data_IF_950915732514
#
_entry.id   IF_950915732514
#
_cell.length_a   1.000
_cell.length_b   1.000
_cell.length_c   1.000
_cell.angle_alpha   90.00
_cell.angle_beta   90.00
_cell.angle_gamma   90.00
#
_symmetry.space_group_name_H-M   'P 1'
#
loop_
_entity.id
_entity.type
_entity.pdbx_description
1 polymer ?
#
# COMPACT_ATOMS: atom_id res chain seq x y z
N UNK A 1 -53.85 44.13 -22.58
CA UNK A 1 -52.10 45.03 -22.16
C UNK A 1 -51.88 44.60 -20.89
N UNK A 2 -50.35 44.21 -20.71
CA UNK A 2 -49.36 43.80 -19.92
C UNK A 2 -49.79 43.47 -18.81
N UNK A 3 -49.16 42.42 -18.23
CA UNK A 3 -48.85 41.50 -16.81
C UNK A 3 -48.43 40.38 -16.98
N UNK A 4 -47.23 39.81 -17.72
CA UNK A 4 -46.39 38.74 -17.60
C UNK A 4 -44.82 39.36 -17.73
N UNK A 5 -43.98 40.06 -16.63
CA UNK A 5 -42.60 40.10 -17.07
C UNK A 5 -42.09 40.10 -15.64
N UNK A 6 -41.82 39.25 -14.59
CA UNK A 6 -40.63 38.64 -13.63
C UNK A 6 -41.16 37.63 -13.18
N UNK A 7 -40.19 37.02 -13.14
CA UNK A 7 -39.59 35.47 -12.60
C UNK A 7 -38.76 35.02 -13.74
N UNK A 8 -37.38 35.39 -14.30
CA UNK A 8 -36.47 34.66 -15.13
C UNK A 8 -35.25 35.11 -14.51
N UNK A 9 -34.76 35.52 -13.57
CA UNK A 9 -33.44 36.45 -13.04
C UNK A 9 -32.84 35.73 -11.53
N UNK A 10 -32.81 34.24 -11.09
CA UNK A 10 -32.49 33.75 -9.97
C UNK A 10 -31.50 32.76 -10.47
N UNK A 11 -31.06 32.31 -11.07
CA UNK A 11 -30.71 31.04 -11.54
C UNK A 11 -29.12 30.96 -12.27
N UNK A 12 -28.59 32.31 -12.06
CA UNK A 12 -27.30 32.43 -13.01
C UNK A 12 -26.05 32.63 -11.73
N UNK A 13 -25.94 32.29 -10.52
CA UNK A 13 -24.52 32.86 -9.71
C UNK A 13 -24.67 31.32 -8.95
N UNK A 14 -23.78 30.85 -9.12
CA UNK A 14 -22.64 29.75 -8.54
C UNK A 14 -22.48 28.40 -9.35
N UNK A 15 -21.54 28.59 -10.43
CA UNK A 15 -20.82 27.24 -10.99
C UNK A 15 -19.32 27.52 -11.01
N UNK A 16 -18.63 27.94 -10.74
CA UNK A 16 -17.32 27.89 -11.08
C UNK A 16 -16.40 26.67 -9.79
N UNK A 17 -16.64 25.27 -9.75
CA UNK A 17 -16.42 24.37 -8.99
C UNK A 17 -15.82 23.12 -9.92
N UNK A 18 -16.34 22.31 -10.66
CA UNK A 18 -16.44 21.57 -11.49
C UNK A 18 -14.94 21.55 -12.32
N UNK A 19 -14.15 22.67 -12.95
CA UNK A 19 -13.12 22.48 -13.46
C UNK A 19 -11.84 22.48 -12.95
N UNK A 20 -12.03 23.23 -11.48
CA UNK A 20 -10.81 23.32 -10.43
C UNK A 20 -10.47 22.32 -9.74
N UNK A 21 -11.36 21.09 -9.50
CA UNK A 21 -10.96 19.70 -8.59
C UNK A 21 -10.38 19.46 -9.58
N UNK A 22 -11.13 19.23 -10.75
CA UNK A 22 -9.87 18.23 -11.73
C UNK A 22 -8.67 18.32 -11.72
N UNK A 23 -8.22 19.79 -11.73
CA UNK A 23 -6.65 19.85 -11.90
C UNK A 23 -5.67 19.67 -10.74
N UNK A 24 -6.72 19.95 -9.28
CA UNK A 24 -5.86 19.60 -8.01
C UNK A 24 -5.61 17.70 -7.95
N UNK A 25 -6.80 17.48 -8.71
CA UNK A 25 -6.69 15.26 -8.49
C UNK A 25 -6.15 15.03 -9.19
N UNK A 26 -5.59 15.82 -10.38
CA UNK A 26 -4.50 15.31 -11.17
C UNK A 26 -3.60 15.79 -10.52
N UNK A 27 -3.16 16.81 -9.70
CA UNK A 27 -1.69 16.76 -9.35
C UNK A 27 -1.51 15.73 -8.18
N UNK A 28 -2.75 15.30 -7.27
CA UNK A 28 -3.03 14.50 -6.12
C UNK A 28 -2.26 13.20 -6.72
N UNK A 29 -3.14 12.88 -7.88
CA UNK A 29 -2.59 11.68 -8.51
C UNK A 29 -1.01 11.76 -9.30
N UNK A 30 -0.87 12.29 -9.97
CA UNK A 30 0.91 12.46 -10.17
C UNK A 30 1.57 12.47 -9.18
N UNK A 31 1.01 13.28 -8.00
CA UNK A 31 2.04 12.62 -7.07
C UNK A 31 1.79 11.57 -6.27
N UNK A 32 0.94 10.62 -6.26
CA UNK A 32 1.14 9.13 -6.07
C UNK A 32 1.54 8.16 -7.36
N UNK A 33 1.69 8.80 -8.63
CA UNK A 33 2.14 8.01 -9.55
C UNK A 33 3.63 7.81 -9.78
N UNK A 34 4.34 9.25 -9.18
CA UNK A 34 5.91 9.62 -9.29
C UNK A 34 5.72 8.32 -7.63
N UNK A 35 4.96 8.47 -6.75
CA UNK A 35 5.60 7.09 -5.21
C UNK A 35 5.33 5.95 -5.54
N UNK A 36 4.58 5.59 -6.52
CA UNK A 36 4.39 4.11 -6.72
C UNK A 36 5.75 3.73 -7.98
N UNK A 37 5.64 4.38 -9.02
CA UNK A 37 6.70 4.09 -9.61
C UNK A 37 8.28 4.16 -9.42
N UNK A 38 9.17 4.51 -7.91
CA UNK A 38 10.03 4.38 -6.97
C UNK A 38 10.48 2.59 -7.29
N UNK A 39 11.55 2.82 -7.43
CA UNK A 39 11.69 1.15 -7.41
C UNK A 39 11.60 0.51 -6.03
N UNK A 40 11.74 1.32 -4.65
CA UNK A 40 11.09 0.67 -3.20
C UNK A 40 10.03 0.17 -3.90
N UNK A 41 8.88 1.02 -3.95
CA UNK A 41 7.30 0.34 -4.25
C UNK A 41 7.28 -0.75 -5.40
N UNK A 42 7.79 -0.75 -6.45
CA UNK A 42 7.84 -1.41 -7.31
C UNK A 42 8.57 -2.76 -6.65
N UNK A 43 9.76 -3.47 -6.46
CA UNK A 43 10.50 -4.17 -5.49
C UNK A 43 9.45 -4.34 -3.93
N UNK A 44 8.47 -3.84 -3.40
CA UNK A 44 8.02 -4.12 -2.29
C UNK A 44 6.63 -4.86 -2.76
N UNK A 45 6.51 -4.55 -4.21
CA UNK A 45 4.96 -5.47 -4.82
C UNK A 45 5.66 -6.84 -4.92
N UNK A 46 6.87 -6.83 -5.78
CA UNK A 46 7.23 -8.13 -5.84
C UNK A 46 7.07 -9.15 -4.63
N UNK A 47 7.47 -8.21 -3.31
CA UNK A 47 7.71 -8.82 -1.72
C UNK A 47 6.09 -9.33 -1.25
N UNK A 48 5.37 -8.22 -1.64
CA UNK A 48 3.86 -8.46 -1.56
C UNK A 48 3.58 -10.24 -2.10
N UNK A 49 4.02 -10.12 -3.44
CA UNK A 49 3.33 -11.21 -4.55
C UNK A 49 4.31 -12.62 -3.78
N UNK A 50 5.47 -12.46 -3.30
CA UNK A 50 6.41 -13.47 -2.59
C UNK A 50 5.23 -13.97 -1.20
N UNK A 51 4.98 -13.02 -0.49
CA UNK A 51 4.36 -13.17 0.90
C UNK A 51 3.14 -14.28 0.49
N UNK A 52 2.51 -13.58 -0.78
CA UNK A 52 0.57 -14.13 -1.13
C UNK A 52 0.80 -15.18 -2.05
N UNK A 53 1.72 -15.41 -2.62
CA UNK A 53 2.08 -16.54 -3.42
C UNK A 53 2.24 -17.99 -2.81
N UNK A 54 3.41 -17.58 -1.69
CA UNK A 54 3.92 -18.97 -1.04
C UNK A 54 2.77 -19.67 -0.13
N UNK A 55 1.96 -18.30 0.55
CA UNK A 55 0.47 -18.88 1.42
C UNK A 55 -0.50 -19.35 0.75
N UNK A 56 -0.59 -18.67 -0.28
CA UNK A 56 -1.66 -19.52 -1.51
C UNK A 56 -1.34 -20.46 -2.01
N UNK A 57 -0.41 -20.58 -2.47
CA UNK A 57 0.23 -22.49 -3.13
C UNK A 57 -0.22 -23.57 -2.08
N UNK A 58 0.02 -22.56 -0.54
CA UNK A 58 -0.08 -23.60 -0.11
C UNK A 58 -1.47 -23.97 0.99
N UNK A 59 -2.28 -23.22 0.77
CA UNK A 59 -3.39 -23.21 1.05
C UNK A 59 -4.58 -23.93 0.68
N UNK A 60 -4.54 -24.16 -1.07
CA UNK A 60 -5.33 -25.69 -1.33
C UNK A 60 -4.74 -26.67 -0.90
N UNK A 61 -3.09 -27.09 -1.04
CA UNK A 61 -2.75 -28.38 -0.35
C UNK A 61 -3.27 -28.58 1.65
N UNK A 62 -3.24 -27.65 2.23
CA UNK A 62 -3.32 -27.57 4.04
C UNK A 62 -4.58 -28.38 4.05
N UNK A 63 -5.24 -28.66 3.49
CA UNK A 63 -6.25 -29.76 3.98
C UNK A 63 -5.95 -31.18 3.71
N UNK A 64 -4.56 -31.49 3.35
CA UNK A 64 -3.96 -33.00 3.28
C UNK A 64 -3.06 -32.97 4.65
N UNK A 65 -2.91 -31.69 5.63
CA UNK A 65 -1.91 -31.84 6.74
C UNK A 65 -2.96 -31.43 8.42
N UNK A 66 -2.02 -32.00 9.48
CA UNK A 66 -2.63 -31.74 10.13
C UNK A 66 -3.32 -30.23 10.78
N UNK A 67 -4.41 -30.08 11.31
CA UNK A 67 -5.28 -29.06 11.60
C UNK A 67 -4.60 -27.89 12.26
N UNK A 68 -3.93 -28.43 13.58
CA UNK A 68 -3.43 -27.74 14.36
C UNK A 68 -1.75 -27.12 13.93
N UNK A 69 -1.22 -27.58 12.76
CA UNK A 69 -0.01 -27.38 12.50
C UNK A 69 -0.69 -25.99 10.90
N UNK A 70 -1.59 -26.69 10.07
CA UNK A 70 -2.12 -25.44 9.10
C UNK A 70 -2.69 -24.02 10.16
N UNK A 71 -3.53 -24.08 11.16
CA UNK A 71 -3.83 -23.41 12.03
C UNK A 71 -2.39 -22.29 12.75
N UNK A 72 -1.38 -22.65 12.75
CA UNK A 72 -0.31 -22.00 13.10
C UNK A 72 0.40 -21.49 12.23
N UNK A 73 0.48 -21.68 10.73
CA UNK A 73 0.53 -21.52 9.76
C UNK A 73 -0.06 -19.98 9.49
N UNK A 74 -1.37 -20.65 9.41
CA UNK A 74 -2.33 -19.29 9.49
C UNK A 74 -2.23 -18.54 10.46
N UNK A 75 -2.26 -18.37 11.61
CA UNK A 75 -1.71 -17.78 12.43
C UNK A 75 -0.51 -16.58 12.48
N UNK A 76 0.60 -17.55 12.14
CA UNK A 76 1.89 -16.94 11.42
C UNK A 76 1.85 -16.01 10.37
N UNK A 77 1.29 -16.37 9.49
CA UNK A 77 0.98 -15.65 8.12
C UNK A 77 0.22 -14.23 8.54
N UNK A 78 -1.01 -14.28 9.34
CA UNK A 78 -1.62 -12.80 9.45
C UNK A 78 -0.66 -12.34 10.40
N UNK A 79 -0.08 -12.51 11.47
CA UNK A 79 0.67 -11.58 12.01
C UNK A 79 2.38 -11.44 11.06
N UNK A 80 2.77 -12.21 10.39
CA UNK A 80 3.32 -11.59 9.18
C UNK A 80 3.01 -10.29 8.52
N UNK A 81 1.25 -10.45 8.22
CA UNK A 81 0.94 -9.52 7.38
C UNK A 81 0.73 -8.59 7.99
N UNK A 82 0.10 -8.32 9.50
CA UNK A 82 -0.10 -7.75 10.36
C UNK A 82 1.37 -6.85 10.35
N UNK A 83 2.25 -7.36 9.98
CA UNK A 83 3.29 -7.01 10.88
C UNK A 83 3.96 -5.78 9.27
N UNK A 84 3.90 -6.00 8.55
CA UNK A 84 4.10 -5.20 6.89
C UNK A 84 2.83 -4.11 6.58
N UNK A 85 1.83 -4.26 7.37
CA UNK A 85 0.81 -3.31 6.74
C UNK A 85 1.11 -2.51 8.25
N UNK A 86 1.66 -3.10 9.31
CA UNK A 86 1.78 -1.49 9.94
C UNK A 86 3.09 -0.71 9.83
N UNK A 87 3.85 -1.46 8.83
CA UNK A 87 5.13 -0.40 7.96
C UNK A 87 3.84 0.43 7.38
N UNK A 88 3.54 0.01 6.12
CA UNK A 88 2.62 1.00 5.26
C UNK A 88 1.89 1.99 6.44
N UNK A 89 1.14 2.01 7.33
CA UNK A 89 0.17 2.55 7.78
C UNK A 89 1.74 3.44 8.73
N UNK A 90 2.56 3.53 8.92
CA UNK A 90 3.66 4.51 9.17
C UNK A 90 3.73 5.60 8.10
N UNK A 91 3.93 4.68 7.13
CA UNK A 91 4.58 5.48 5.90
C UNK A 91 3.28 6.29 5.59
N UNK A 92 1.70 5.73 5.68
CA UNK A 92 0.73 6.54 5.25
C UNK A 92 1.08 7.81 5.99
N UNK A 93 1.11 7.60 7.63
CA UNK A 93 0.96 8.30 8.65
C UNK A 93 2.11 9.64 8.39
N UNK A 94 3.44 9.44 8.11
CA UNK A 94 4.74 10.70 7.61
C UNK A 94 4.24 10.84 6.96
N UNK A 95 3.75 10.51 5.57
CA UNK A 95 3.93 11.04 4.75
C UNK A 95 2.11 11.77 4.88
N UNK A 96 1.19 11.97 5.77
CA UNK A 96 0.35 12.94 5.89
C UNK A 96 0.74 14.22 7.33
N UNK A 97 1.82 13.47 7.96
CA UNK A 97 2.36 14.54 9.00
C UNK A 97 3.79 15.83 8.14
N UNK A 98 3.10 16.58 8.70
CA UNK A 98 3.84 18.02 7.73
C UNK A 98 5.65 17.99 8.55
N UNK A 99 5.54 17.80 10.13
CA UNK A 99 6.69 17.75 10.54
C UNK A 99 7.45 16.71 10.22
N UNK A 100 6.67 15.35 10.45
CA UNK A 100 7.46 14.24 9.74
C UNK A 100 8.03 14.05 8.16
N UNK A 101 7.75 15.15 7.35
CA UNK A 101 8.03 15.28 6.15
C UNK A 101 8.81 16.16 6.20
N UNK A 102 8.95 17.32 7.11
CA UNK A 102 10.37 17.95 7.29
C UNK A 102 11.34 17.44 8.32
N UNK A 103 10.91 16.32 9.01
CA UNK A 103 12.01 15.46 9.43
C UNK A 103 12.58 14.83 8.40
N UNK A 104 11.90 14.07 7.45
CA UNK A 104 12.14 12.97 6.20
C UNK A 104 13.39 13.71 5.32
N UNK A 105 12.84 15.19 5.23
CA UNK A 105 14.03 15.72 4.38
C UNK A 105 15.16 16.44 4.75
N UNK A 106 15.26 16.59 6.16
CA UNK A 106 16.16 17.02 7.08
C UNK A 106 16.93 15.65 7.74
N UNK A 107 16.80 14.69 7.44
CA UNK A 107 17.29 13.48 8.34
C UNK A 107 16.66 12.03 7.58
N UNK A 108 17.55 12.57 5.98
CA UNK A 108 16.93 11.10 4.98
C UNK A 108 17.76 9.54 5.49
N UNK A 109 18.49 9.66 6.09
CA UNK A 109 19.43 8.69 6.24
C UNK A 109 18.72 7.87 7.48
N UNK A 110 18.35 8.68 8.71
CA UNK A 110 17.71 8.30 9.44
C UNK A 110 16.15 7.39 9.62
N UNK A 111 15.40 8.39 8.77
CA UNK A 111 13.87 7.73 8.50
C UNK A 111 14.07 6.44 7.37
N UNK A 112 15.37 5.79 6.49
CA UNK A 112 15.36 5.36 5.81
C UNK A 112 15.85 4.01 6.73
N UNK A 113 16.56 4.35 7.62
CA UNK A 113 17.22 3.03 8.69
C UNK A 113 15.99 2.74 8.89
N UNK A 114 15.34 3.59 9.36
CA UNK A 114 14.33 3.24 10.39
C UNK A 114 13.36 2.36 9.23
N UNK A 115 12.94 2.70 8.74
CA UNK A 115 11.98 1.60 7.34
C UNK A 115 12.41 0.62 7.11
N UNK A 116 13.48 0.81 6.88
CA UNK A 116 14.40 -0.60 6.43
C UNK A 116 14.40 -1.44 7.37
N UNK A 117 15.25 -1.09 8.94
CA UNK A 117 14.64 -1.94 9.73
C UNK A 117 13.41 -2.82 9.76
N UNK A 118 12.55 -1.84 10.21
CA UNK A 118 11.19 -2.46 10.28
C UNK A 118 10.59 -3.39 9.09
N UNK A 119 10.97 -3.33 8.01
CA UNK A 119 10.93 -4.07 6.58
C UNK A 119 11.82 -5.39 6.78
N UNK A 120 12.97 -5.24 7.45
CA UNK A 120 13.94 -6.61 7.59
C UNK A 120 13.50 -7.39 8.43
N UNK A 121 12.44 -6.55 10.00
CA UNK A 121 12.28 -7.68 10.82
C UNK A 121 10.59 -7.95 10.58
N UNK A 122 9.91 -7.86 9.40
CA UNK A 122 8.77 -7.96 8.56
C UNK A 122 9.56 -9.57 7.95
N UNK A 123 10.49 -8.82 7.19
CA UNK A 123 10.38 -10.11 5.98
C UNK A 123 10.96 -11.19 6.68
N UNK A 124 12.59 -11.26 7.46
CA UNK A 124 12.55 -12.34 8.87
C UNK A 124 11.92 -12.97 9.45
N UNK A 125 10.69 -12.19 10.09
CA UNK A 125 9.62 -13.10 10.49
C UNK A 125 9.52 -14.10 10.07
N UNK A 126 8.34 -13.15 8.79
CA UNK A 126 7.68 -14.24 7.65
C UNK A 126 8.34 -15.53 7.06
N UNK A 127 10.02 -15.39 6.87
CA UNK A 127 10.48 -16.31 6.45
C UNK A 127 10.81 -17.65 7.37
N UNK A 128 10.77 -17.24 8.54
CA UNK A 128 11.24 -18.01 10.04
C UNK A 128 10.32 -18.58 10.09
N UNK A 129 8.94 -18.20 10.58
CA UNK A 129 7.52 -18.35 11.00
C UNK A 129 6.56 -19.11 10.07
N UNK A 130 6.83 -18.82 8.57
CA UNK A 130 5.64 -19.38 7.66
C UNK A 130 6.18 -20.18 6.67
N UNK A 131 7.44 -19.31 5.82
CA UNK A 131 8.17 -20.37 5.04
C UNK A 131 9.06 -21.51 5.68
N UNK A 132 9.60 -21.42 6.66
CA UNK A 132 10.08 -22.56 7.15
C UNK A 132 9.03 -23.76 7.45
N UNK A 133 7.91 -23.22 8.29
CA UNK A 133 7.12 -24.30 8.90
C UNK A 133 6.55 -25.34 7.05
N UNK A 134 6.36 -24.24 5.99
CA UNK A 134 5.56 -25.09 5.13
C UNK A 134 6.49 -25.69 4.17
N UNK A 135 7.55 -25.36 4.48
CA UNK A 135 8.93 -26.01 4.33
C UNK A 135 8.85 -27.55 5.28
N UNK A 136 9.04 -27.28 6.45
CA UNK A 136 9.30 -28.45 6.76
C UNK A 136 8.11 -29.47 6.89
N UNK A 137 6.26 -28.76 6.53
CA UNK A 137 5.35 -30.02 6.77
C UNK A 137 5.33 -30.00 5.32
N UNK A 138 5.58 -29.67 4.50
CA UNK A 138 5.41 -30.36 2.85
C UNK A 138 6.31 -31.27 2.30
N UNK A 139 7.58 -30.63 2.94
CA UNK A 139 9.50 -31.50 2.42
C UNK A 139 9.48 -30.73 0.96
N UNK A 140 8.92 -29.68 0.83
CA UNK A 140 9.33 -28.87 -0.47
C UNK A 140 9.74 -27.42 -0.22
N UNK A 141 10.88 -27.07 -1.23
CA UNK A 141 11.00 -25.62 -1.29
C UNK A 141 10.49 -24.58 -1.91
N UNK A 142 9.53 -24.10 -0.50
CA UNK A 142 9.19 -22.83 -1.13
C UNK A 142 9.18 -21.85 -1.22
N UNK A 143 8.98 -20.64 -1.95
CA UNK A 143 9.28 -19.49 -2.45
C UNK A 143 9.95 -18.64 -0.60
N UNK A 144 10.58 -18.10 -0.88
CA UNK A 144 10.86 -17.14 0.42
C UNK A 144 11.76 -15.78 -0.06
N UNK A 145 12.36 -15.23 1.00
CA UNK A 145 12.89 -14.29 0.86
C UNK A 145 14.49 -14.76 1.01
N UNK A 146 15.13 -14.58 0.17
CA UNK A 146 17.10 -14.37 -0.23
C UNK A 146 17.25 -13.23 0.38
N UNK A 147 18.93 -13.29 1.12
CA UNK A 147 19.61 -12.37 1.55
C UNK A 147 19.73 -11.29 1.22
N UNK A 148 20.04 -11.58 -0.33
CA UNK A 148 20.20 -10.07 -1.37
C UNK A 148 18.87 -9.38 -1.97
N UNK A 149 17.92 -10.26 -1.73
CA UNK A 149 16.76 -9.51 -2.13
C UNK A 149 16.29 -8.52 -1.14
N UNK A 150 16.44 -9.44 0.25
CA UNK A 150 16.08 -8.36 1.73
C UNK A 150 17.23 -7.17 1.10
N UNK A 151 18.57 -7.26 1.14
CA UNK A 151 19.19 -5.83 1.59
C UNK A 151 18.70 -5.07 0.10
N UNK A 152 18.81 -5.73 -0.91
CA UNK A 152 18.30 -4.81 -2.49
C UNK A 152 17.04 -4.09 -1.88
N UNK A 153 15.90 -4.52 -1.27
CA UNK A 153 14.41 -3.39 -0.58
C UNK A 153 15.15 -2.34 0.17
N UNK A 154 16.01 -2.87 0.88
CA UNK A 154 16.53 -1.67 1.59
C UNK A 154 17.40 -0.54 1.77
N UNK A 155 17.99 -1.09 1.01
CA UNK A 155 19.17 0.12 -0.38
C UNK A 155 18.08 0.75 -0.82
N UNK A 156 16.59 0.24 -1.46
CA UNK A 156 16.15 1.28 -2.61
C UNK A 156 14.95 2.53 -1.34
N UNK A 157 15.12 1.75 -0.51
CA UNK A 157 14.32 3.03 0.63
C UNK A 157 14.34 4.19 0.33
N UNK A 158 16.08 4.32 0.29
CA UNK A 158 16.64 5.65 -0.12
C UNK A 158 15.73 6.49 -1.32
N UNK A 159 15.42 5.90 -2.09
CA UNK A 159 14.98 6.60 -3.40
C UNK A 159 13.41 7.25 -3.22
N UNK A 160 13.04 6.72 -2.50
CA UNK A 160 11.77 7.13 -1.75
C UNK A 160 11.50 8.78 -1.24
N UNK A 161 12.31 9.17 -0.29
CA UNK A 161 12.91 10.51 0.34
C UNK A 161 13.02 11.40 -0.93
N UNK A 162 13.29 10.86 -2.05
CA UNK A 162 13.81 12.46 -2.98
C UNK A 162 12.74 12.77 -3.56
N UNK A 163 11.73 11.27 -4.20
CA UNK A 163 10.05 11.20 -4.16
C UNK A 163 9.32 12.36 -3.41
N UNK A 164 9.38 11.79 -2.05
CA UNK A 164 8.57 12.93 -0.90
C UNK A 164 9.26 14.07 -1.20
N UNK A 165 10.24 14.75 -0.85
CA UNK A 165 10.62 16.40 -0.93
C UNK A 165 10.15 16.48 -2.44
N UNK A 166 9.94 16.15 -3.49
CA UNK A 166 9.41 16.30 -4.65
C UNK A 166 7.84 16.72 -5.09
N UNK A 167 7.38 15.82 -3.77
CA UNK A 167 5.74 15.96 -4.00
C UNK A 167 4.87 16.71 -3.17
N UNK A 168 6.17 17.51 -1.66
CA UNK A 168 5.68 17.41 -0.47
C UNK A 168 4.12 18.56 -0.59
N UNK A 169 3.88 19.44 -1.69
CA UNK A 169 2.74 20.45 -1.14
C UNK A 169 1.64 19.59 -1.90
N UNK A 170 2.00 18.63 -2.59
CA UNK A 170 0.61 17.99 -3.16
C UNK A 170 0.03 16.81 -1.77
N UNK A 171 1.17 16.70 -1.06
CA UNK A 171 1.30 15.47 0.36
C UNK A 171 0.17 16.30 0.83
N UNK A 172 0.23 17.64 1.26
CA UNK A 172 -0.16 19.22 1.99
C UNK A 172 -1.93 18.77 1.80
N UNK A 173 -1.80 18.50 0.61
CA UNK A 173 -3.91 18.70 -0.15
C UNK A 173 -3.83 17.20 0.12
N UNK A 174 -3.46 16.33 0.09
CA UNK A 174 -4.14 14.86 0.11
C UNK A 174 -4.66 14.11 1.42
N UNK A 175 -5.67 14.09 1.04
CA UNK A 175 -7.00 13.56 2.45
C UNK A 175 -6.22 12.32 2.73
N UNK A 176 -6.64 11.76 4.15
CA UNK A 176 -5.49 9.97 4.62
C UNK A 176 -6.36 8.90 3.69
N UNK A 177 -8.01 9.69 3.47
CA UNK A 177 -8.37 8.23 2.53
C UNK A 177 -8.46 8.77 1.04
N UNK A 178 -7.62 9.37 0.58
CA UNK A 178 -7.20 10.04 -1.18
C UNK A 178 -6.00 8.94 -0.82
N UNK A 179 -5.01 9.21 -0.22
CA UNK A 179 -3.65 8.57 0.47
C UNK A 179 -3.95 6.51 0.42
N UNK A 180 -5.19 6.29 1.17
CA UNK A 180 -5.04 5.17 1.11
C UNK A 180 -5.84 4.58 0.48
N UNK A 181 -6.72 5.21 -0.61
CA UNK A 181 -7.40 4.29 -1.93
C UNK A 181 -6.23 4.47 -2.54
N UNK A 182 -4.81 5.31 -3.24
CA UNK A 182 -4.72 4.78 -4.51
C UNK A 182 -3.09 4.63 -4.10
N UNK A 183 -2.58 4.48 -3.01
CA UNK A 183 -1.20 3.90 -2.37
C UNK A 183 -1.72 2.95 -1.19
N UNK A 184 -1.82 2.94 0.00
CA UNK A 184 -1.56 1.95 1.38
C UNK A 184 -2.23 0.82 0.68
N UNK A 185 -3.56 0.87 0.31
CA UNK A 185 -4.52 -0.03 0.28
C UNK A 185 -4.07 -1.02 -1.24
N UNK A 186 -3.55 -0.42 -2.04
CA UNK A 186 -2.77 -1.18 -3.11
C UNK A 186 -1.41 -2.05 -2.61
N UNK A 187 -0.94 -1.79 -1.81
CA UNK A 187 0.08 -1.75 -1.34
C UNK A 187 -0.31 -3.14 -0.14
N UNK A 188 -1.13 -3.37 0.40
CA UNK A 188 -1.58 -4.20 1.60
C UNK A 188 -1.65 -5.66 0.70
N UNK A 189 -0.75 -6.21 1.80
CA UNK A 189 -0.65 -7.58 1.79
C UNK A 189 -2.28 -8.47 2.15
N UNK A 190 -2.91 -9.29 1.61
CA UNK A 190 -4.49 -10.43 1.38
C UNK A 190 -4.06 -10.95 2.32
N UNK A 191 -5.35 -10.50 3.39
CA UNK A 191 -5.37 -11.60 4.92
C UNK A 191 -5.26 -13.47 3.65
N UNK A 192 -5.34 -13.92 5.55
CA UNK A 192 -5.09 -15.93 4.47
C UNK A 192 -6.77 -16.19 4.21
N UNK A 193 -7.55 -15.55 4.35
CA UNK A 193 -8.97 -15.58 3.82
C UNK A 193 -9.40 -14.91 2.17
N UNK A 194 -8.22 -14.20 1.86
CA UNK A 194 -8.53 -13.14 0.39
C UNK A 194 -7.46 -13.99 -0.56
N UNK A 195 -6.99 -14.90 0.30
CA UNK A 195 -5.64 -15.55 -0.57
C UNK A 195 -6.28 -16.84 -1.84
N UNK A 196 -6.08 -16.80 -2.91
CA UNK A 196 -6.64 -17.71 -4.36
C UNK A 196 -7.97 -17.06 -4.60
N UNK A 197 -8.15 -15.76 -4.25
CA UNK A 197 -9.40 -14.90 -4.43
C UNK A 197 -8.66 -14.05 -5.90
N UNK A 198 -9.19 -14.32 -7.07
CA UNK A 198 -8.96 -12.96 -7.84
C UNK A 198 -9.02 -12.26 -7.44
N UNK A 199 -8.21 -11.08 -7.69
CA UNK A 199 -8.82 -9.78 -7.03
C UNK A 199 -10.03 -9.06 -7.93
N UNK A 200 -11.22 -8.82 -7.04
CA UNK A 200 -12.71 -8.27 -8.03
C UNK A 200 -11.98 -6.79 -8.47
N UNK A 201 -11.72 -6.44 -10.19
CA UNK A 201 -11.44 -5.45 -10.57
C UNK A 201 -12.66 -4.34 -9.49
N UNK A 202 -11.93 -3.44 -8.77
CA UNK A 202 -12.21 -2.12 -7.83
C UNK A 202 -13.45 -1.74 -8.86
N UNK A 203 -14.76 -1.66 -8.40
CA UNK A 203 -15.99 -1.43 -9.35
C UNK A 203 -15.90 0.33 -9.33
N UNK A 204 -15.42 0.59 -11.20
CA UNK A 204 -15.42 1.72 -10.90
C UNK A 204 -17.00 2.58 -11.01
N UNK A 205 -17.02 2.94 -9.75
CA UNK A 205 -18.10 3.92 -9.31
C UNK A 205 -18.48 4.64 -11.01
N UNK A 206 -19.09 3.80 -12.03
CA UNK A 206 -19.62 4.95 -12.98
C UNK A 206 -21.26 5.36 -12.44
N UNK A 207 -21.58 6.69 -11.80
CA UNK A 207 -22.20 7.25 -11.17
C UNK A 207 -22.60 7.68 -12.66
N UNK A 208 -23.59 7.13 -13.23
CA UNK A 208 -24.76 8.14 -14.19
C UNK A 208 -25.46 8.75 -13.54
N UNK A 209 -26.20 9.68 -13.60
CA UNK A 209 -26.69 10.61 -14.21
C UNK A 209 -26.74 12.32 -15.00
#
# INVERSE_FOLDING_TARGET
MKKALFIFLAFAISLPSVFSQNKREQKMQAAIDALMTTQFVQKYKEYKDIVEVTAGDFKPISTGYDAAEVGRIKFNYETSRAAFDKILDGVKKDLLDKSTREYIANSPDRYTQFVASELEMAMNNYQETVVYKINMLTGNQTVGFGIMEIKLLLDLVFDVVGVIQSINKELDRMSEEYLDQHFTSVLRIKSWDELGVAAMPATSATGGF
#
